data_IF_665954957097
#
_entry.id   IF_665954957097
#
_cell.length_a   1.000
_cell.length_b   1.000
_cell.length_c   1.000
_cell.angle_alpha   90.00
_cell.angle_beta   90.00
_cell.angle_gamma   90.00
#
_symmetry.space_group_name_H-M   'P 1'
#
loop_
_entity.id
_entity.type
_entity.pdbx_description
1 polymer ?
#
# COMPACT_ATOMS: atom_id res chain seq x y z
N UNK A 1 -5.71 12.80 2.66
CA UNK A 1 -4.86 13.38 3.30
C UNK A 1 -4.18 13.87 2.18
N UNK A 2 -3.45 15.00 1.82
CA UNK A 2 -2.16 15.54 1.36
C UNK A 2 -0.81 14.66 1.59
N UNK A 3 -0.04 13.68 1.16
CA UNK A 3 0.97 13.09 2.04
C UNK A 3 2.22 14.12 1.12
N UNK A 4 1.97 14.51 -0.50
CA UNK A 4 3.10 15.79 -0.80
C UNK A 4 3.11 16.83 -1.71
N UNK A 5 3.34 17.70 -1.06
CA UNK A 5 2.72 18.92 -1.76
C UNK A 5 3.65 19.41 -3.12
N UNK A 6 4.65 18.87 -2.93
CA UNK A 6 5.32 19.12 -4.64
C UNK A 6 4.68 19.03 -5.64
N UNK A 7 3.99 17.44 -5.40
CA UNK A 7 3.67 17.02 -6.66
C UNK A 7 2.50 16.36 -6.22
N UNK A 8 1.69 17.43 -5.54
CA UNK A 8 0.28 17.33 -5.34
C UNK A 8 -0.83 15.53 -5.04
N UNK A 9 0.08 15.05 -3.91
CA UNK A 9 0.17 13.24 -4.15
C UNK A 9 -0.98 13.29 -2.77
N UNK A 10 -1.80 12.53 -2.87
CA UNK A 10 -2.65 12.34 -1.59
C UNK A 10 -2.59 10.56 -1.42
N UNK A 11 -3.21 10.71 -0.49
CA UNK A 11 -2.52 9.23 0.60
C UNK A 11 -3.64 8.22 -0.31
N UNK A 12 -4.58 8.74 -1.11
CA UNK A 12 -5.59 7.59 -1.95
C UNK A 12 -4.78 7.39 -2.95
N UNK A 13 -3.83 8.77 -3.68
CA UNK A 13 -3.50 8.41 -5.01
C UNK A 13 -1.68 7.49 -4.84
N UNK A 14 -1.01 7.31 -3.57
CA UNK A 14 -0.07 6.54 -3.18
C UNK A 14 -0.68 4.99 -2.83
N UNK A 15 -2.03 4.73 -2.48
CA UNK A 15 -2.28 3.39 -2.03
C UNK A 15 -3.07 3.00 -3.56
N UNK A 16 -3.73 3.34 -4.53
CA UNK A 16 -3.82 3.09 -5.79
C UNK A 16 -2.67 2.65 -6.53
N UNK A 17 -1.75 3.32 -6.36
CA UNK A 17 -0.50 3.19 -6.93
C UNK A 17 0.60 1.54 -6.80
N UNK A 18 -0.31 1.43 -4.73
CA UNK A 18 0.65 0.29 -4.46
C UNK A 18 -0.49 -1.06 -5.46
N UNK A 19 -1.76 -1.00 -5.49
CA UNK A 19 -2.65 -1.56 -6.07
C UNK A 19 -2.41 -3.53 -5.61
N UNK A 20 -2.21 -4.46 -6.12
CA UNK A 20 -2.42 -5.47 -5.87
C UNK A 20 -1.35 -6.05 -5.94
N UNK A 21 0.14 -5.00 -5.90
CA UNK A 21 1.52 -5.61 -5.88
C UNK A 21 1.74 -6.89 -4.76
N UNK A 22 1.96 -7.72 -5.03
CA UNK A 22 2.88 -8.68 -4.00
C UNK A 22 4.11 -8.00 -3.09
N UNK A 23 4.83 -7.41 -3.81
CA UNK A 23 6.21 -7.12 -3.78
C UNK A 23 6.12 -5.85 -2.58
N UNK A 24 6.48 -5.09 -1.85
CA UNK A 24 7.31 -3.62 -0.75
C UNK A 24 8.00 -2.74 -2.29
N UNK A 25 7.34 -2.07 -2.73
CA UNK A 25 7.76 -0.83 -3.86
C UNK A 25 9.00 -0.08 -2.77
N UNK A 26 9.92 0.74 -3.39
CA UNK A 26 10.65 1.82 -2.76
C UNK A 26 9.57 2.68 -3.03
N UNK A 27 9.95 3.60 -2.31
CA UNK A 27 9.69 5.22 -2.50
C UNK A 27 10.21 5.80 -3.76
N UNK A 28 10.97 5.55 -4.39
CA UNK A 28 11.56 5.82 -5.57
C UNK A 28 10.36 5.28 -6.64
N UNK A 29 10.26 3.93 -6.84
CA UNK A 29 8.90 3.01 -7.32
C UNK A 29 8.01 3.87 -7.77
N UNK A 30 7.16 3.70 -6.23
CA UNK A 30 6.10 4.63 -6.70
C UNK A 30 5.93 6.02 -7.05
N UNK A 31 7.02 7.40 -6.66
CA UNK A 31 6.64 8.17 -7.71
C UNK A 31 6.99 7.68 -8.97
N UNK A 32 8.00 6.98 -9.71
CA UNK A 32 8.02 6.60 -11.11
C UNK A 32 6.45 6.35 -11.78
N UNK A 33 6.07 5.26 -10.96
CA UNK A 33 4.58 4.79 -11.17
C UNK A 33 3.16 5.68 -11.27
N UNK A 34 4.09 6.70 -10.75
CA UNK A 34 3.06 8.13 -10.93
C UNK A 34 3.53 8.96 -11.89
N UNK A 35 4.41 8.75 -12.26
CA UNK A 35 4.81 9.73 -13.75
C UNK A 35 5.50 11.07 -13.32
N UNK A 36 6.22 10.85 -12.01
CA UNK A 36 6.97 12.34 -11.24
C UNK A 36 7.64 12.15 -10.17
N UNK A 37 8.86 12.70 -10.39
CA UNK A 37 10.18 12.83 -9.19
C UNK A 37 9.91 13.44 -8.08
N UNK A 38 11.11 12.44 -6.99
CA UNK A 38 10.98 13.17 -5.93
C UNK A 38 11.50 14.80 -5.61
N UNK A 39 11.45 16.03 -5.19
CA UNK A 39 11.40 17.30 -5.15
C UNK A 39 12.62 17.68 -3.72
N UNK A 40 11.75 17.77 -2.83
CA UNK A 40 12.09 18.03 -1.68
C UNK A 40 12.05 16.97 -0.68
N UNK A 41 11.43 15.51 -0.60
CA UNK A 41 11.95 14.41 0.21
C UNK A 41 10.75 14.08 1.47
N UNK A 42 10.38 15.56 1.61
CA UNK A 42 9.60 15.63 3.30
C UNK A 42 8.23 14.33 3.32
N UNK A 43 7.77 14.11 2.38
CA UNK A 43 6.85 12.73 2.10
C UNK A 43 7.09 11.71 2.32
N UNK A 44 8.72 11.47 2.40
CA UNK A 44 9.31 10.26 2.34
C UNK A 44 9.04 9.08 3.27
N UNK A 45 8.68 9.92 4.48
CA UNK A 45 8.44 8.97 5.78
C UNK A 45 6.94 8.54 5.72
N UNK A 46 5.95 9.47 5.10
CA UNK A 46 4.31 9.53 5.20
C UNK A 46 4.20 8.03 4.20
N UNK A 47 4.97 8.22 2.98
CA UNK A 47 4.93 7.41 1.89
C UNK A 47 4.83 5.81 2.19
N UNK A 48 6.24 5.59 3.03
CA UNK A 48 7.03 4.62 3.52
C UNK A 48 6.10 3.67 4.26
N UNK A 49 5.35 4.73 5.52
CA UNK A 49 4.59 4.11 6.41
C UNK A 49 3.01 3.74 5.50
N UNK A 50 2.57 4.63 4.54
CA UNK A 50 1.61 4.17 4.10
C UNK A 50 1.28 2.53 3.21
N UNK A 51 3.31 2.68 2.62
CA UNK A 51 3.33 1.20 2.16
C UNK A 51 3.39 0.28 3.11
N UNK A 52 3.71 0.02 4.46
CA UNK A 52 3.97 -0.15 5.29
C UNK A 52 2.32 -1.02 5.87
N UNK A 53 1.57 0.27 5.96
CA UNK A 53 0.29 -0.32 6.47
C UNK A 53 0.07 -1.47 5.24
N UNK A 54 0.19 -0.47 4.14
CA UNK A 54 -0.64 -1.66 2.72
C UNK A 54 -0.16 -3.28 3.06
N UNK A 55 1.21 -2.95 3.18
CA UNK A 55 1.18 -4.82 3.38
C UNK A 55 1.14 -5.34 4.59
N UNK A 56 1.24 -4.37 5.56
CA UNK A 56 0.30 -4.92 6.99
C UNK A 56 -1.02 -5.46 6.77
N UNK A 57 -1.63 -4.37 6.11
CA UNK A 57 -3.46 -4.60 5.85
C UNK A 57 -3.74 -6.12 4.89
N UNK A 58 -2.74 -6.33 4.20
CA UNK A 58 -2.55 -7.71 3.26
C UNK A 58 -2.11 -8.93 3.95
N UNK A 59 -1.24 -8.59 5.19
CA UNK A 59 -0.94 -10.07 5.51
C UNK A 59 -2.14 -10.34 6.76
N UNK A 60 -2.90 -9.38 7.36
CA UNK A 60 -3.75 -9.28 7.93
C UNK A 60 -5.24 -10.03 7.30
N UNK A 61 -5.04 -10.19 6.20
CA UNK A 61 -6.32 -11.10 5.02
C UNK A 61 -6.74 -12.46 5.73
N UNK A 62 -6.07 -12.97 6.76
CA UNK A 62 -6.85 -13.60 7.30
C UNK A 62 -6.37 -13.42 9.06
N UNK A 63 -7.22 -12.40 9.46
CA UNK A 63 -7.20 -11.83 10.89
C UNK A 63 -7.67 -13.32 11.94
N UNK A 64 -7.42 -14.39 12.52
CA UNK A 64 -7.26 -15.24 13.71
C UNK A 64 -8.04 -15.54 14.09
N UNK A 65 -9.78 -15.29 13.24
CA UNK A 65 -10.83 -15.40 14.16
C UNK A 65 -11.90 -15.80 13.02
N UNK A 66 -11.30 -16.83 11.90
CA UNK A 66 -12.03 -17.81 11.15
C UNK A 66 -13.10 -17.40 10.28
N UNK A 67 -13.24 -16.25 10.71
CA UNK A 67 -14.75 -15.27 9.65
C UNK A 67 -14.38 -14.50 8.04
N UNK A 68 -13.17 -15.10 7.54
CA UNK A 68 -13.09 -14.41 6.22
C UNK A 68 -14.05 -15.38 5.17
N UNK A 69 -14.41 -14.84 3.85
CA UNK A 69 -15.01 -15.65 2.81
C UNK A 69 -13.49 -16.46 1.95
N UNK A 70 -12.69 -16.06 2.45
CA UNK A 70 -11.24 -16.87 2.06
C UNK A 70 -10.82 -17.82 2.48
N UNK A 71 -11.08 -17.56 3.91
CA UNK A 71 -10.46 -19.09 5.26
C UNK A 71 -12.02 -19.83 4.68
N UNK A 72 -12.96 -19.68 4.60
CA UNK A 72 -14.16 -20.55 4.61
C UNK A 72 -13.93 -22.02 3.24
N UNK A 73 -13.64 -20.99 2.44
CA UNK A 73 -13.72 -21.88 1.19
C UNK A 73 -12.29 -23.07 1.36
N UNK A 74 -11.26 -22.95 1.47
CA UNK A 74 -10.08 -23.52 1.70
C UNK A 74 -10.52 -24.95 2.95
N UNK A 75 -11.39 -24.84 4.00
CA UNK A 75 -11.75 -25.91 4.40
C UNK A 75 -12.65 -26.62 4.18
N UNK A 76 -13.50 -26.22 2.57
CA UNK A 76 -14.26 -27.19 2.11
C UNK A 76 -13.76 -28.18 1.07
N UNK A 77 -12.19 -28.15 1.13
CA UNK A 77 -11.53 -29.10 0.22
C UNK A 77 -10.61 -29.92 1.00
N UNK A 78 -11.04 -30.67 2.22
CA UNK A 78 -10.58 -31.55 2.82
C UNK A 78 -12.02 -33.05 3.24
#
# INVERSE_FOLDING_TARGET
MIVCSCNVLSDRDVRETLGSRPDRPSVASVFRNMGCEAKCGRCVRSIVAIVDQHQASRLDECGGTGECDSCRSDGLAA
#
